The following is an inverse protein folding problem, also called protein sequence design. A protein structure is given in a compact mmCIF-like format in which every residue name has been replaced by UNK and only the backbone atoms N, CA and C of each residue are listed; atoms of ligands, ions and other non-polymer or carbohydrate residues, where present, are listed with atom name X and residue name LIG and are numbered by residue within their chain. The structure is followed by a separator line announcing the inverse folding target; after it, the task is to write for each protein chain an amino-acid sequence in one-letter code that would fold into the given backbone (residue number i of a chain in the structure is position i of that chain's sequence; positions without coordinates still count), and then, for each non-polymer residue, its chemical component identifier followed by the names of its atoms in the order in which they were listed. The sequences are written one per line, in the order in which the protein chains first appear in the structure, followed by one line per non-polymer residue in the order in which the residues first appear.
data_IF_439488123453
#
_entry.id   IF_439488123453
#
_cell.length_a   1.000
_cell.length_b   1.000
_cell.length_c   1.000
_cell.angle_alpha   90.00
_cell.angle_beta   90.00
_cell.angle_gamma   90.00
#
_symmetry.space_group_name_H-M   'P 1'
#
loop_
_entity.id
_entity.type
_entity.pdbx_description
1 polymer ?
#
# COMPACT_ATOMS: atom_id res chain seq x y z
N UNK A 1 -7.07 -12.26 0.20
CA UNK A 1 -7.99 -12.06 1.32
C UNK A 1 -7.31 -11.32 2.23
N UNK A 2 -6.50 -12.04 2.83
CA UNK A 2 -5.96 -12.09 4.47
C UNK A 2 -5.03 -10.82 4.26
N UNK A 3 -4.20 -10.70 3.30
CA UNK A 3 -3.41 -9.28 2.94
C UNK A 3 -4.16 -8.25 2.88
N UNK A 4 -5.31 -8.09 2.07
CA UNK A 4 -5.66 -7.04 1.55
C UNK A 4 -6.84 -6.60 3.02
N UNK A 5 -7.64 -7.01 3.41
CA UNK A 5 -8.18 -6.79 4.91
C UNK A 5 -7.62 -6.54 5.86
N UNK A 6 -5.72 -6.99 6.25
CA UNK A 6 -5.04 -6.67 7.16
C UNK A 6 -4.67 -5.46 6.87
N UNK A 7 -4.59 -4.85 5.49
CA UNK A 7 -3.86 -3.67 5.39
C UNK A 7 -4.64 -2.49 5.51
N UNK A 8 -5.74 -2.49 5.67
CA UNK A 8 -6.77 -1.77 6.67
C UNK A 8 -6.43 -1.70 7.74
N UNK A 9 -5.58 -2.57 8.86
CA UNK A 9 -5.50 -2.61 10.01
C UNK A 9 -3.91 -1.96 10.27
N UNK A 10 -3.19 -1.67 8.92
CA UNK A 10 -1.99 -1.50 9.55
C UNK A 10 -1.77 0.06 8.87
N UNK A 11 -2.52 0.60 7.92
CA UNK A 11 -2.43 2.07 7.47
C UNK A 11 -2.37 3.08 8.78
N UNK A 12 -0.96 4.10 9.13
CA UNK A 12 -0.69 5.24 9.81
C UNK A 12 0.25 4.51 10.38
N UNK A 13 0.50 3.37 10.92
CA UNK A 13 1.42 2.11 11.84
C UNK A 13 3.22 3.00 11.59
N UNK A 14 3.65 3.21 12.18
CA UNK A 14 5.39 3.22 11.79
C UNK A 14 5.83 1.66 11.69
N UNK A 15 6.57 1.46 10.29
CA UNK A 15 7.62 0.59 10.09
C UNK A 15 6.48 -0.77 9.74
N UNK A 16 5.73 0.01 8.63
CA UNK A 16 4.79 -0.56 7.69
C UNK A 16 4.84 -2.00 7.71
N UNK A 17 6.31 -2.31 7.09
CA UNK A 17 6.49 -3.52 5.88
C UNK A 17 6.91 -4.84 7.14
N UNK A 18 7.46 -4.20 8.09
CA UNK A 18 7.48 -5.43 8.97
C UNK A 18 6.14 -6.05 9.58
N UNK A 19 5.04 -4.95 10.04
CA UNK A 19 3.81 -5.20 10.55
C UNK A 19 3.07 -5.60 9.94
N UNK A 20 3.11 -5.69 8.27
CA UNK A 20 2.21 -6.24 7.01
C UNK A 20 3.09 -7.61 6.77
N UNK A 21 4.15 -7.72 6.68
CA UNK A 21 4.86 -8.87 6.66
C UNK A 21 4.15 -9.76 7.60
N UNK A 22 4.46 -9.60 9.42
CA UNK A 22 4.30 -10.71 10.17
C UNK A 22 2.60 -10.63 10.42
N UNK A 23 1.48 -9.67 10.23
CA UNK A 23 0.37 -9.99 10.14
C UNK A 23 0.04 -10.80 9.05
N UNK A 24 0.66 -10.87 7.77
CA UNK A 24 0.27 -11.42 6.57
C UNK A 24 0.70 -12.98 6.71
N UNK A 25 1.91 -13.20 7.01
CA UNK A 25 2.27 -14.37 7.58
C UNK A 25 1.94 -15.77 8.58
N UNK A 26 1.28 -15.03 9.70
CA UNK A 26 0.80 -14.86 11.19
C UNK A 26 -0.82 -15.32 10.23
N UNK A 27 -1.54 -14.35 9.89
CA UNK A 27 -2.73 -15.03 9.17
C UNK A 27 -3.12 -15.63 8.54
N UNK A 28 -2.04 -16.48 7.71
CA UNK A 28 -2.07 -17.41 7.00
C UNK A 28 -1.06 -19.02 7.42
N UNK A 29 -1.01 -18.35 8.20
CA UNK A 29 -0.48 -19.63 9.39
C UNK A 29 0.94 -20.07 9.33
N UNK A 30 1.35 -19.35 8.48
CA UNK A 30 2.73 -19.06 7.96
C UNK A 30 3.92 -18.33 9.04
N UNK A 31 3.46 -18.17 9.92
CA UNK A 31 4.33 -17.02 10.88
C UNK A 31 5.68 -17.53 11.62
N UNK A 32 6.06 -18.81 11.45
CA UNK A 32 7.29 -19.33 11.76
C UNK A 32 8.25 -19.08 10.92
N UNK A 33 7.92 -18.82 9.78
CA UNK A 33 8.68 -18.15 8.56
C UNK A 33 8.94 -16.92 8.42
N UNK A 34 8.71 -16.27 9.30
CA UNK A 34 9.05 -14.41 9.73
C UNK A 34 10.50 -14.09 9.58
N UNK A 35 11.64 -15.07 9.82
CA UNK A 35 12.70 -14.57 9.62
C UNK A 35 13.62 -14.61 8.65
N UNK A 36 12.73 -15.53 7.62
CA UNK A 36 13.14 -15.67 5.94
C UNK A 36 12.61 -14.71 5.62
N UNK A 37 12.28 -14.17 5.83
CA UNK A 37 11.64 -12.34 5.16
C UNK A 37 12.87 -11.57 5.49
N UNK A 38 13.69 -11.51 6.13
CA UNK A 38 14.29 -10.68 6.48
C UNK A 38 15.32 -9.97 5.71
N UNK A 39 16.02 -10.58 4.49
CA UNK A 39 16.65 -10.10 3.42
C UNK A 39 15.95 -9.17 2.45
N UNK A 40 14.14 -9.45 2.38
CA UNK A 40 13.62 -8.45 1.91
C UNK A 40 13.07 -7.11 2.68
N UNK A 41 13.20 -7.14 3.87
CA UNK A 41 13.16 -5.77 5.13
C UNK A 41 14.40 -5.48 5.04
N UNK A 42 15.50 -5.99 4.68
CA UNK A 42 16.84 -4.98 4.27
C UNK A 42 16.27 -4.16 3.21
N UNK A 43 16.40 -4.75 2.19
CA UNK A 43 15.89 -3.59 1.01
C UNK A 43 14.37 -3.12 1.14
N UNK A 44 13.67 -2.93 2.37
CA UNK A 44 12.39 -2.05 2.47
C UNK A 44 12.46 -0.58 1.96
N UNK A 45 13.55 0.17 2.78
CA UNK A 45 13.76 1.43 2.23
C UNK A 45 13.28 1.73 0.12
N UNK A 46 13.76 0.49 -0.65
CA UNK A 46 13.95 0.76 -2.08
C UNK A 46 12.21 0.60 -2.61
N UNK A 47 11.45 -0.53 -1.69
CA UNK A 47 10.25 -0.89 -1.93
C UNK A 47 9.79 0.06 -2.23
N UNK A 48 9.46 0.84 -0.41
CA UNK A 48 8.81 1.69 0.16
C UNK A 48 8.48 3.13 -0.77
N UNK A 49 9.74 3.37 -1.12
CA UNK A 49 9.80 4.30 -2.25
C UNK A 49 8.66 4.03 -3.65
N UNK A 50 8.63 2.82 -4.05
CA UNK A 50 7.70 2.47 -5.19
C UNK A 50 6.89 2.58 -4.29
N UNK A 51 6.49 1.77 -3.41
CA UNK A 51 5.00 1.66 -2.36
C UNK A 51 4.27 3.09 -2.79
N UNK A 52 4.85 3.74 -2.09
CA UNK A 52 4.04 5.33 -1.66
C UNK A 52 4.52 6.16 -2.87
N UNK A 53 5.09 6.12 -4.10
CA UNK A 53 4.48 6.49 -5.31
C UNK A 53 3.46 5.91 -6.10
N UNK A 54 3.11 4.55 -6.17
CA UNK A 54 1.74 3.66 -6.24
C UNK A 54 1.10 4.07 -5.88
N UNK A 55 0.93 4.56 -4.49
CA UNK A 55 -0.16 4.84 -4.14
C UNK A 55 -0.62 6.10 -4.04
N UNK A 56 0.45 7.40 -4.01
CA UNK A 56 0.18 8.48 -4.79
C UNK A 56 -0.38 8.94 -5.85
N UNK A 57 0.28 8.03 -7.08
CA UNK A 57 -0.47 7.96 -7.84
C UNK A 57 -1.94 7.51 -7.99
N UNK A 58 -2.17 6.63 -7.50
CA UNK A 58 -3.99 5.92 -6.91
C UNK A 58 -4.94 6.69 -6.79
N UNK A 59 -4.14 7.62 -5.86
CA UNK A 59 -5.26 8.58 -5.51
C UNK A 59 -5.23 9.77 -6.38
N UNK A 60 -4.37 10.02 -7.46
CA UNK A 60 -4.85 11.13 -8.24
C UNK A 60 -5.63 10.68 -9.10
N UNK A 61 -5.26 8.98 -9.70
CA UNK A 61 -6.29 8.62 -10.87
C UNK A 61 -7.60 8.79 -10.11
N UNK A 62 -7.81 8.00 -8.82
CA UNK A 62 -8.85 7.90 -7.91
C UNK A 62 -9.62 9.64 -8.23
N UNK A 63 -9.04 10.70 -7.84
CA UNK A 63 -9.55 11.93 -7.52
C UNK A 63 -10.21 12.32 -9.17
N UNK A 64 -9.38 11.79 -10.13
CA UNK A 64 -10.02 11.77 -11.60
C UNK A 64 -11.16 11.84 -12.00
N UNK A 65 -10.97 10.86 -11.48
CA UNK A 65 -12.49 9.26 -11.81
C UNK A 65 -13.51 9.71 -11.55
N UNK A 66 -13.58 9.97 -10.11
CA UNK A 66 -14.44 11.16 -8.73
C UNK A 66 -15.00 12.01 -9.75
N UNK A 67 -14.07 12.93 -10.03
CA UNK A 67 -14.32 14.27 -10.48
C UNK A 67 -14.93 14.13 -11.93
N UNK A 68 -14.53 12.86 -12.73
CA UNK A 68 -15.05 12.72 -13.93
C UNK A 68 -16.85 12.33 -13.73
N UNK A 69 -17.07 11.43 -12.90
CA UNK A 69 -18.31 10.53 -12.43
C UNK A 69 -18.57 11.90 -11.80
N UNK A 70 -18.67 12.73 -10.83
CA UNK A 70 -19.43 14.36 -10.45
C UNK A 70 -19.82 15.36 -11.23
N UNK A 71 -18.92 15.20 -12.25
CA UNK A 71 -18.82 16.49 -13.32
C UNK A 71 -18.32 17.58 -13.03
N UNK A 72 -17.25 17.23 -11.90
CA UNK A 72 -16.66 18.56 -11.40
C UNK A 72 -15.44 18.46 -12.20
N UNK A 73 -14.92 17.78 -13.27
CA UNK A 73 -13.73 17.59 -13.89
C UNK A 73 -13.20 19.34 -14.75
N UNK A 74 -12.42 20.07 -14.07
CA UNK A 74 -12.02 21.43 -14.59
C UNK A 74 -11.22 20.56 -15.78
N UNK A 75 -11.95 20.67 -16.79
CA UNK A 75 -10.73 20.70 -18.02
C UNK A 75 -10.12 21.41 -18.73
N UNK A 76 -10.38 22.83 -18.25
CA UNK A 76 -9.15 24.02 -18.82
C UNK A 76 -8.20 23.88 -18.16
N UNK A 77 -7.54 23.30 -17.12
CA UNK A 77 -6.58 22.85 -16.16
C UNK A 77 -5.93 21.98 -16.77
N UNK A 78 -6.32 21.32 -17.54
CA UNK A 78 -5.55 19.88 -18.34
C UNK A 78 -5.44 20.31 -20.04
N UNK A 79 -6.14 21.54 -20.46
CA UNK A 79 -5.48 22.00 -22.09
C UNK A 79 -4.28 22.87 -22.02
#
# INVERSE_FOLDING_TARGET
IVIAIGSVGIAGVPGTATMAASVSLSGTGLGAYFTSISPILAIDPLIDMGRTCLNVSGSLTNALVVDKIMGTIDKDAYN
#
